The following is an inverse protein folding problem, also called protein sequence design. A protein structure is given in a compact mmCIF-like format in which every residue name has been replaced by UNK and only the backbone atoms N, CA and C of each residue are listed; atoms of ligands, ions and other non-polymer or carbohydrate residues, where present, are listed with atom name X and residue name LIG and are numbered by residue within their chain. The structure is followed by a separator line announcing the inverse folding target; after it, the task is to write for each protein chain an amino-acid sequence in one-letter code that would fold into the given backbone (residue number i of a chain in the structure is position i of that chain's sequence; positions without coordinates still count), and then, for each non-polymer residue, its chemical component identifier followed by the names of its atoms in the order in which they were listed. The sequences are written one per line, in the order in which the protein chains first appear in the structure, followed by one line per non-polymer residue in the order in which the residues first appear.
data_IF_491182590446
#
_entry.id   IF_491182590446
#
_cell.length_a   1.000
_cell.length_b   1.000
_cell.length_c   1.000
_cell.angle_alpha   90.00
_cell.angle_beta   90.00
_cell.angle_gamma   90.00
#
_symmetry.space_group_name_H-M   'P 1'
#
loop_
_entity.id
_entity.type
_entity.pdbx_description
1 polymer ?
#
# COMPACT_ATOMS: atom_id res chain seq x y z
N UNK A 1 -6.97 6.91 -32.86
CA UNK A 1 -6.21 7.86 -33.70
C UNK A 1 -5.45 7.26 -34.27
N UNK A 2 -4.90 6.30 -35.43
CA UNK A 2 -3.78 6.09 -35.99
C UNK A 2 -4.49 6.27 -37.48
N UNK A 3 -3.98 7.85 -37.80
CA UNK A 3 -4.78 8.17 -39.30
C UNK A 3 -3.17 9.19 -39.64
N UNK A 4 -3.00 8.70 -40.89
CA UNK A 4 -1.89 9.51 -41.81
C UNK A 4 -0.81 9.89 -40.51
N UNK A 5 0.02 8.56 -41.03
CA UNK A 5 1.56 8.98 -41.53
C UNK A 5 1.77 8.35 -42.36
N UNK A 6 1.76 9.26 -43.59
CA UNK A 6 2.00 9.32 -44.78
C UNK A 6 3.73 8.97 -44.98
N UNK A 7 4.39 7.91 -44.39
CA UNK A 7 5.50 8.03 -44.92
C UNK A 7 6.15 7.45 -46.45
N UNK A 8 6.25 8.74 -47.26
CA UNK A 8 6.78 8.75 -48.84
C UNK A 8 8.27 7.59 -48.14
N UNK A 9 8.42 6.79 -48.88
CA UNK A 9 9.82 5.46 -48.88
C UNK A 9 10.74 6.72 -49.56
N UNK A 10 11.51 6.98 -49.08
CA UNK A 10 12.83 7.52 -50.27
C UNK A 10 13.23 6.14 -50.44
N UNK A 11 13.35 5.79 -51.82
CA UNK A 11 13.88 4.81 -52.87
C UNK A 11 15.00 5.20 -53.37
N UNK A 12 16.32 5.25 -52.20
CA UNK A 12 18.29 5.03 -52.65
C UNK A 12 18.00 4.29 -53.60
N UNK A 13 18.43 4.12 -55.08
CA UNK A 13 19.01 3.26 -55.66
C UNK A 13 20.29 2.48 -55.50
N UNK A 14 20.13 1.38 -55.60
CA UNK A 14 21.18 0.43 -54.76
C UNK A 14 22.63 0.51 -55.93
N UNK A 15 23.79 0.93 -55.16
CA UNK A 15 25.00 0.04 -55.68
C UNK A 15 25.85 -0.77 -54.59
N UNK A 16 26.09 -1.74 -54.92
CA UNK A 16 26.81 -3.11 -54.65
C UNK A 16 28.09 -2.27 -53.26
N UNK A 17 27.52 -1.93 -52.36
CA UNK A 17 28.61 -2.46 -50.81
C UNK A 17 27.36 -2.53 -49.74
N UNK A 18 27.29 -3.99 -49.14
CA UNK A 18 26.08 -3.64 -48.42
C UNK A 18 26.56 -3.32 -47.08
N UNK A 19 26.62 -2.16 -46.81
CA UNK A 19 26.61 -1.80 -45.16
C UNK A 19 25.23 -1.05 -45.15
N UNK A 20 24.65 -0.80 -43.99
CA UNK A 20 23.43 0.33 -43.92
C UNK A 20 24.64 1.73 -43.49
N UNK A 21 23.55 2.62 -44.14
CA UNK A 21 24.12 3.96 -44.32
C UNK A 21 23.89 4.56 -42.90
N UNK A 22 25.01 6.12 -42.17
CA UNK A 22 24.96 6.74 -41.41
C UNK A 22 23.11 7.06 -40.97
N UNK A 23 22.98 7.25 -42.21
CA UNK A 23 21.47 8.27 -42.63
C UNK A 23 20.32 7.23 -42.18
N UNK A 24 20.29 5.57 -42.82
CA UNK A 24 19.75 4.74 -42.36
C UNK A 24 19.29 4.37 -41.16
N UNK A 25 20.74 3.92 -40.56
CA UNK A 25 20.57 3.65 -38.99
C UNK A 25 20.16 4.79 -38.24
N UNK A 26 20.19 6.31 -38.35
CA UNK A 26 20.03 7.58 -37.91
C UNK A 26 18.34 7.40 -37.80
N UNK A 27 17.96 7.40 -38.93
CA UNK A 27 15.92 7.54 -39.07
C UNK A 27 15.61 6.03 -38.41
N UNK A 28 16.10 4.96 -38.66
CA UNK A 28 15.45 3.82 -37.51
C UNK A 28 15.62 3.82 -36.58
N UNK A 29 16.67 4.58 -35.63
CA UNK A 29 16.63 4.57 -34.28
C UNK A 29 15.78 6.06 -34.05
N UNK A 30 15.49 6.67 -34.91
CA UNK A 30 14.96 8.00 -34.31
C UNK A 30 13.49 7.26 -34.78
N UNK A 31 13.39 6.46 -35.34
CA UNK A 31 11.70 5.88 -35.50
C UNK A 31 11.06 5.06 -34.22
N UNK A 32 12.24 4.22 -33.68
CA UNK A 32 11.98 3.05 -32.53
C UNK A 32 12.51 4.06 -31.07
N UNK A 33 12.75 5.49 -31.60
CA UNK A 33 13.01 6.47 -30.31
C UNK A 33 11.60 6.63 -30.14
N UNK A 34 11.16 7.75 -30.81
CA UNK A 34 9.63 8.04 -31.27
C UNK A 34 8.88 7.03 -30.37
N UNK A 35 8.47 5.69 -30.67
CA UNK A 35 7.58 5.11 -30.86
C UNK A 35 7.78 4.31 -29.32
N UNK A 36 9.19 4.05 -28.99
CA UNK A 36 9.08 3.81 -27.39
C UNK A 36 8.88 4.58 -26.52
N UNK A 37 8.88 5.95 -26.91
CA UNK A 37 8.81 7.17 -25.88
C UNK A 37 7.27 7.28 -25.56
N UNK A 38 6.62 6.84 -26.49
CA UNK A 38 5.01 6.82 -27.01
C UNK A 38 4.98 5.48 -26.03
N UNK A 39 5.16 4.58 -25.87
CA UNK A 39 4.89 2.90 -25.43
C UNK A 39 5.20 2.71 -24.44
N UNK A 40 6.39 3.35 -24.12
CA UNK A 40 7.27 2.50 -22.75
C UNK A 40 6.18 3.20 -21.09
N UNK A 41 5.83 4.42 -21.39
CA UNK A 41 4.82 4.91 -19.99
C UNK A 41 3.86 4.29 -19.74
N UNK A 42 2.89 3.72 -20.90
CA UNK A 42 1.79 3.32 -20.54
C UNK A 42 1.46 2.03 -19.81
N UNK A 43 2.65 0.95 -20.50
CA UNK A 43 3.51 -0.24 -20.23
C UNK A 43 3.88 -0.35 -19.02
N UNK A 44 4.88 0.45 -18.48
CA UNK A 44 5.38 0.42 -16.91
C UNK A 44 4.13 0.61 -16.23
N UNK A 45 3.76 2.13 -16.58
CA UNK A 45 2.23 2.55 -15.50
C UNK A 45 1.65 1.00 -14.94
N UNK A 46 1.25 0.27 -16.42
CA UNK A 46 0.28 -0.86 -16.28
C UNK A 46 1.28 -2.22 -15.23
N UNK A 47 1.23 -2.36 -15.59
CA UNK A 47 3.05 -3.26 -15.01
C UNK A 47 2.98 -3.43 -14.03
N UNK A 48 3.45 -2.34 -13.07
CA UNK A 48 3.65 -1.50 -11.67
C UNK A 48 1.77 -1.93 -11.06
N UNK A 49 1.00 -1.41 -11.62
CA UNK A 49 -0.07 -1.63 -11.17
C UNK A 49 -0.59 -3.00 -10.81
N UNK A 50 -0.03 -3.93 -11.75
CA UNK A 50 -0.75 -5.44 -11.43
C UNK A 50 0.48 -6.10 -10.66
N UNK A 51 1.97 -5.51 -10.24
CA UNK A 51 2.84 -5.71 -9.62
C UNK A 51 2.29 -5.51 -7.89
N UNK A 52 1.94 -4.34 -7.88
CA UNK A 52 1.06 -3.98 -6.43
C UNK A 52 -0.10 -4.83 -5.94
N UNK A 53 -1.11 -4.97 -6.94
CA UNK A 53 -2.02 -6.11 -6.82
C UNK A 53 -1.43 -7.12 -6.37
N UNK A 54 -0.49 -8.05 -6.81
CA UNK A 54 -0.06 -9.23 -6.37
C UNK A 54 0.62 -8.89 -5.21
N UNK A 55 1.09 -8.13 -5.19
CA UNK A 55 2.09 -7.76 -3.93
C UNK A 55 1.01 -7.90 -2.39
N UNK A 56 0.01 -7.09 -3.13
CA UNK A 56 -0.72 -6.29 -1.69
C UNK A 56 -1.47 -7.96 -1.52
N UNK A 57 -1.86 -8.46 -2.44
CA UNK A 57 -2.84 -9.84 -2.39
C UNK A 57 -1.83 -11.21 -1.50
N UNK A 58 -0.54 -11.06 -1.44
CA UNK A 58 0.38 -11.68 -1.46
C UNK A 58 0.32 -11.58 0.34
N UNK A 59 0.41 -10.32 0.80
CA UNK A 59 0.48 -9.04 2.02
C UNK A 59 -0.32 -9.55 2.44
N UNK A 60 -1.90 -9.46 2.66
CA UNK A 60 -2.97 -9.95 3.28
C UNK A 60 -3.21 -11.33 3.55
N UNK A 61 -3.16 -12.40 2.33
CA UNK A 61 -2.62 -13.53 2.34
C UNK A 61 -1.53 -14.09 4.21
N UNK A 62 -0.20 -13.04 3.38
CA UNK A 62 0.61 -13.78 4.89
C UNK A 62 0.39 -13.06 6.30
N UNK A 63 -0.48 -11.84 6.40
CA UNK A 63 -1.17 -11.19 7.26
C UNK A 63 -1.97 -11.95 7.78
N UNK A 64 -3.35 -12.38 7.11
CA UNK A 64 -4.24 -13.46 7.77
C UNK A 64 -3.26 -14.80 8.57
N UNK A 65 -2.68 -15.60 7.93
CA UNK A 65 -2.00 -16.61 7.95
C UNK A 65 -1.19 -16.27 9.24
N UNK A 66 -0.51 -15.20 9.82
CA UNK A 66 0.11 -14.67 11.00
C UNK A 66 -0.64 -14.63 12.17
N UNK A 67 -1.73 -13.79 11.98
CA UNK A 67 -2.77 -14.35 12.49
C UNK A 67 -3.43 -15.14 13.27
N UNK A 68 -3.98 -16.02 12.06
CA UNK A 68 -4.45 -17.30 12.73
C UNK A 68 -3.40 -17.78 13.43
N UNK A 69 -1.94 -18.10 12.84
CA UNK A 69 -1.08 -19.02 14.05
C UNK A 69 -0.75 -18.12 15.24
N UNK A 70 -0.84 -16.81 15.25
CA UNK A 70 -0.83 -16.27 16.26
C UNK A 70 -1.90 -16.41 17.69
N UNK A 71 -3.21 -16.72 16.91
CA UNK A 71 -4.15 -17.28 18.04
C UNK A 71 -4.19 -18.64 18.22
N UNK A 72 -3.64 -19.33 17.11
CA UNK A 72 -3.44 -20.85 17.56
C UNK A 72 -2.51 -21.10 18.42
N UNK A 73 -1.67 -20.40 18.34
CA UNK A 73 -0.07 -20.32 19.91
C UNK A 73 -0.20 -19.73 20.83
N UNK A 74 -2.14 -19.26 21.32
CA UNK A 74 -2.25 -18.27 22.47
C UNK A 74 -2.03 -16.91 22.93
N UNK A 75 -1.06 -17.04 21.74
CA UNK A 75 -0.28 -15.11 21.98
C UNK A 75 -0.87 -14.18 21.65
N UNK A 76 -2.56 -14.70 21.57
CA UNK A 76 -3.06 -13.13 21.02
C UNK A 76 -3.53 -13.00 22.04
N UNK A 77 -3.36 -11.68 22.45
CA UNK A 77 -3.71 -11.03 23.95
C UNK A 77 -5.31 -10.59 23.48
N UNK A 78 -6.23 -11.11 23.97
CA UNK A 78 -7.97 -10.76 23.75
C UNK A 78 -8.37 -9.40 24.09
N UNK A 79 -9.21 -8.94 23.31
CA UNK A 79 -9.16 -7.51 22.92
C UNK A 79 -10.72 -7.10 23.35
N UNK A 80 -11.17 -7.14 24.64
CA UNK A 80 -12.09 -6.85 25.07
C UNK A 80 -12.05 -4.96 25.43
N UNK A 81 -12.94 -4.06 24.60
CA UNK A 81 -13.34 -3.60 24.54
C UNK A 81 -13.56 -2.44 25.96
N UNK A 82 -12.41 -1.84 26.63
CA UNK A 82 -13.04 -1.83 27.90
C UNK A 82 -13.34 -0.04 27.69
N UNK A 83 -14.27 -0.01 28.72
CA UNK A 83 -14.58 1.76 29.03
C UNK A 83 -13.91 2.48 29.85
N UNK A 84 -12.97 2.87 29.60
CA UNK A 84 -12.21 4.14 30.28
C UNK A 84 -13.23 5.73 30.26
N UNK A 85 -13.04 5.96 31.31
CA UNK A 85 -13.36 7.45 32.05
C UNK A 85 -13.52 8.78 30.43
N UNK A 86 -14.53 8.99 30.42
CA UNK A 86 -14.51 10.20 29.16
C UNK A 86 -15.60 9.61 28.22
N UNK A 87 -15.61 7.99 28.48
CA UNK A 87 -16.89 7.55 26.89
C UNK A 87 -16.00 6.99 26.06
N UNK A 88 -14.91 7.00 26.04
CA UNK A 88 -13.57 6.67 24.83
C UNK A 88 -13.80 5.27 25.49
N UNK A 89 -13.50 4.15 24.00
CA UNK A 89 -13.07 2.84 24.68
C UNK A 89 -11.50 2.51 23.83
N UNK A 90 -10.69 1.94 25.09
CA UNK A 90 -9.40 2.01 24.63
C UNK A 90 -8.75 0.45 24.80
N UNK A 91 -8.15 -0.17 23.96
CA UNK A 91 -7.59 -1.40 23.97
C UNK A 91 -6.09 -1.71 23.63
N UNK A 92 -5.41 -0.98 24.78
CA UNK A 92 -3.65 -1.09 24.49
C UNK A 92 -3.63 -2.35 24.44
N UNK A 93 -4.34 -3.71 23.99
CA UNK A 93 -4.01 -5.04 23.91
C UNK A 93 -3.55 -4.90 22.16
N UNK A 94 -3.49 -3.94 21.39
CA UNK A 94 -3.64 -4.14 19.71
C UNK A 94 -2.18 -3.21 19.68
N UNK A 95 -1.83 -2.52 20.18
CA UNK A 95 -0.16 -2.22 20.03
C UNK A 95 0.66 -4.01 19.71
N UNK A 96 0.40 -4.18 21.62
CA UNK A 96 1.03 -5.75 22.17
C UNK A 96 0.49 -7.02 20.91
N UNK A 97 -0.32 -6.80 20.14
CA UNK A 97 -0.65 -7.99 19.03
C UNK A 97 0.06 -7.64 17.78
N UNK A 98 0.09 -6.60 18.03
CA UNK A 98 0.56 -5.92 16.28
C UNK A 98 2.43 -6.01 16.58
N UNK A 99 2.80 -6.02 18.02
CA UNK A 99 4.50 -6.38 18.23
C UNK A 99 4.54 -7.89 18.26
N UNK A 100 3.62 -8.91 18.66
CA UNK A 100 3.51 -10.65 18.64
C UNK A 100 3.79 -11.05 16.84
N UNK A 101 2.63 -10.16 16.12
CA UNK A 101 2.24 -10.82 15.11
C UNK A 101 3.24 -10.33 14.00
N UNK A 102 4.26 -9.46 14.13
CA UNK A 102 5.68 -9.12 13.20
C UNK A 102 6.68 -10.23 13.87
N UNK A 103 6.67 -11.05 14.67
CA UNK A 103 7.52 -12.16 14.82
C UNK A 103 7.32 -13.37 14.23
N UNK A 104 6.00 -13.56 13.98
CA UNK A 104 5.33 -14.30 13.04
C UNK A 104 5.49 -13.82 10.96
N UNK A 105 6.04 -13.13 11.02
CA UNK A 105 6.60 -12.42 9.61
C UNK A 105 8.15 -12.79 9.12
N UNK A 106 8.50 -13.16 10.75
CA UNK A 106 10.46 -12.97 10.07
C UNK A 106 10.82 -12.16 9.93
N UNK A 107 10.70 -10.65 10.60
CA UNK A 107 10.66 -9.01 10.82
C UNK A 107 12.36 -9.27 10.96
N UNK A 108 13.14 -8.51 9.34
CA UNK A 108 14.14 -7.84 9.18
C UNK A 108 14.63 -6.63 10.19
N UNK A 109 13.18 -5.59 10.96
CA UNK A 109 13.67 -4.97 11.45
C UNK A 109 12.66 -4.43 12.21
N UNK A 110 12.33 -3.89 13.56
CA UNK A 110 11.28 -3.40 14.48
C UNK A 110 11.60 -1.95 14.73
N UNK A 111 10.81 -1.42 14.60
CA UNK A 111 10.75 0.18 14.73
C UNK A 111 9.36 0.52 16.43
N UNK A 112 9.53 -0.12 17.44
CA UNK A 112 8.45 -0.24 18.55
C UNK A 112 9.14 1.05 19.51
N UNK A 113 9.69 1.75 19.44
CA UNK A 113 10.56 2.49 20.44
C UNK A 113 10.80 4.21 20.35
N UNK A 114 9.81 5.02 19.39
CA UNK A 114 9.38 5.70 19.01
C UNK A 114 10.71 5.71 17.70
N UNK A 115 10.45 4.95 16.83
CA UNK A 115 11.46 5.26 15.67
C UNK A 115 10.99 4.98 14.32
N UNK A 116 9.32 4.74 14.35
CA UNK A 116 8.85 4.65 13.45
C UNK A 116 9.47 4.65 11.43
N UNK A 117 9.73 5.88 11.72
CA UNK A 117 10.66 6.72 10.69
C UNK A 117 11.81 6.51 9.80
N UNK A 118 12.40 4.86 10.87
CA UNK A 118 13.09 4.13 10.63
C UNK A 118 12.51 2.86 9.88
N UNK A 119 11.33 2.60 9.68
CA UNK A 119 10.99 1.63 9.08
C UNK A 119 9.63 1.78 8.37
N UNK A 120 9.31 3.18 8.19
CA UNK A 120 8.50 3.71 7.51
C UNK A 120 8.72 5.18 7.31
N UNK A 121 8.45 4.83 5.54
CA UNK A 121 8.60 6.51 4.97
C UNK A 121 7.61 7.43 5.37
N UNK A 122 8.03 8.34 6.43
CA UNK A 122 7.00 9.61 7.04
C UNK A 122 7.01 10.82 5.87
N UNK A 123 8.15 10.92 5.59
CA UNK A 123 8.26 12.67 5.10
C UNK A 123 7.67 12.22 3.75
N UNK A 124 7.69 11.88 2.68
CA UNK A 124 7.13 11.63 0.99
C UNK A 124 6.46 10.50 1.25
N UNK A 125 5.64 10.47 2.41
CA UNK A 125 4.89 8.88 2.37
C UNK A 125 3.54 9.27 2.52
N UNK A 126 1.89 8.85 1.88
CA UNK A 126 1.14 8.92 2.71
C UNK A 126 1.03 7.91 3.41
N UNK A 127 0.48 8.61 4.74
CA UNK A 127 0.24 7.26 5.94
C UNK A 127 -0.97 7.73 6.40
N UNK A 128 -1.78 8.96 6.01
CA UNK A 128 -3.39 8.95 6.57
C UNK A 128 -3.13 9.88 7.93
N UNK A 129 -2.11 10.58 7.97
CA UNK A 129 -1.69 12.11 9.37
C UNK A 129 -2.69 12.80 8.82
N UNK A 130 -3.68 13.52 9.72
CA UNK A 130 -4.25 15.02 9.98
C UNK A 130 -3.21 15.70 10.17
N UNK A 131 -2.42 16.77 9.62
CA UNK A 131 -1.45 18.10 10.45
C UNK A 131 -2.19 19.40 9.39
N UNK A 132 -2.51 20.26 10.28
CA UNK A 132 -3.06 21.43 9.83
C UNK A 132 -2.08 22.24 8.84
N UNK A 133 -1.02 22.21 8.89
CA UNK A 133 0.08 22.76 7.86
C UNK A 133 0.74 21.98 7.11
N UNK A 134 0.54 22.16 5.74
CA UNK A 134 1.27 21.48 4.80
C UNK A 134 0.35 20.13 3.97
N UNK A 135 0.69 19.83 2.43
CA UNK A 135 -0.33 19.69 1.73
C UNK A 135 -0.94 18.07 2.29
N UNK A 136 -2.44 18.44 2.87
CA UNK A 136 -3.22 17.37 3.38
C UNK A 136 -2.66 15.64 2.97
N UNK A 137 -2.32 15.17 3.90
CA UNK A 137 -2.12 13.73 3.86
C UNK A 137 -0.80 13.33 3.96
N UNK A 138 0.28 14.02 3.86
CA UNK A 138 1.44 13.96 4.21
C UNK A 138 2.24 13.29 5.59
N UNK A 139 2.43 12.06 5.91
CA UNK A 139 3.33 12.08 7.64
C UNK A 139 2.71 10.91 8.24
N UNK A 140 3.36 10.57 9.17
CA UNK A 140 3.53 9.39 9.90
C UNK A 140 3.40 9.90 11.26
N UNK A 141 3.33 8.84 12.66
CA UNK A 141 4.12 9.36 13.71
C UNK A 141 4.66 8.55 14.42
N UNK A 142 5.93 9.26 14.74
CA UNK A 142 7.42 8.89 15.27
C UNK A 142 7.08 7.14 16.27
N UNK A 143 6.19 8.09 17.27
CA UNK A 143 5.75 7.39 18.41
C UNK A 143 4.80 5.82 17.80
N UNK A 144 4.45 5.85 16.86
CA UNK A 144 3.37 4.23 16.54
C UNK A 144 4.84 3.28 15.67
N UNK A 145 4.43 1.87 16.02
CA UNK A 145 4.76 1.15 15.39
C UNK A 145 4.86 0.47 14.21
N UNK A 146 6.33 0.17 13.78
CA UNK A 146 6.42 -0.33 12.16
C UNK A 146 7.42 -1.66 12.47
N UNK A 147 7.06 -2.18 11.34
CA UNK A 147 8.55 -2.88 11.15
C UNK A 147 8.47 -3.34 9.77
N UNK A 148 9.41 -3.64 9.20
CA UNK A 148 9.72 -4.47 7.88
C UNK A 148 10.41 -5.76 7.99
N UNK A 149 9.11 -6.69 7.17
CA UNK A 149 9.48 -8.03 7.10
C UNK A 149 10.92 -8.09 5.75
N UNK A 150 10.86 -10.01 5.95
CA UNK A 150 11.84 -10.55 4.88
C UNK A 150 11.54 -10.21 3.76
N UNK A 151 10.47 -9.64 3.46
CA UNK A 151 9.80 -9.79 1.88
C UNK A 151 10.40 -8.17 1.27
N UNK A 152 10.92 -7.15 2.57
CA UNK A 152 11.28 -5.63 2.43
C UNK A 152 9.21 -5.10 2.07
N UNK A 153 8.51 -5.57 2.97
CA UNK A 153 7.21 -4.57 2.73
C UNK A 153 7.21 -4.10 3.90
N UNK A 154 6.97 -3.23 4.70
CA UNK A 154 6.72 -2.41 5.28
C UNK A 154 5.58 -2.12 6.06
N UNK A 155 5.28 -2.59 7.00
CA UNK A 155 4.29 -2.87 8.22
C UNK A 155 4.33 -1.36 9.23
N UNK A 156 3.00 -0.40 9.07
CA UNK A 156 3.22 0.54 10.52
C UNK A 156 1.48 0.50 11.15
N UNK A 157 1.38 0.68 12.42
CA UNK A 157 0.31 0.87 12.84
C UNK A 157 0.38 1.80 12.98
N UNK A 158 -1.09 2.86 12.90
CA UNK A 158 -1.15 4.13 12.82
C UNK A 158 -1.89 4.54 14.24
N UNK A 159 -0.96 5.24 14.76
CA UNK A 159 -0.99 6.13 16.59
C UNK A 159 -1.25 4.87 17.61
N UNK A 160 -0.30 3.46 17.33
CA UNK A 160 -0.34 2.21 18.03
C UNK A 160 -2.04 1.71 18.67
N UNK A 161 -3.22 2.56 17.78
CA UNK A 161 -4.51 2.30 17.96
C UNK A 161 -5.02 1.30 17.56
N UNK A 162 -6.02 0.59 17.77
CA UNK A 162 -7.00 -0.45 16.93
C UNK A 162 -6.92 -0.57 15.60
N UNK A 163 -6.86 0.82 14.83
CA UNK A 163 -7.02 1.32 13.33
C UNK A 163 -6.55 2.17 13.05
N UNK A 164 -5.97 2.43 11.82
CA UNK A 164 -5.21 1.81 11.08
C UNK A 164 -4.16 0.91 11.31
N UNK A 165 -4.18 -0.19 10.02
CA UNK A 165 -2.53 -0.86 9.97
C UNK A 165 -2.46 -1.12 8.21
N UNK A 166 -1.59 -0.19 8.00
CA UNK A 166 -0.88 0.37 7.20
C UNK A 166 0.24 -0.42 6.28
N UNK A 167 0.44 -1.31 5.40
CA UNK A 167 1.08 -1.69 4.57
C UNK A 167 1.60 -1.12 3.59
N UNK A 168 2.90 -1.06 3.21
CA UNK A 168 3.38 -0.82 2.38
C UNK A 168 4.44 -1.65 1.46
N UNK A 169 3.86 -2.55 0.03
CA UNK A 169 4.09 -3.73 -0.82
C UNK A 169 5.14 -3.58 -1.34
N UNK A 170 6.06 -2.38 -1.21
CA UNK A 170 7.14 -2.16 -1.96
C UNK A 170 8.21 -1.62 -1.03
N UNK A 171 7.96 -1.39 0.41
CA UNK A 171 8.57 -0.80 0.83
C UNK A 171 8.73 0.55 1.33
N UNK A 172 10.32 0.90 1.19
CA UNK A 172 10.99 2.77 1.15
C UNK A 172 10.64 3.03 -0.05
N UNK A 173 10.24 2.14 -1.72
CA UNK A 173 10.58 2.81 -2.52
C UNK A 173 9.36 3.70 -3.37
N UNK A 174 9.14 4.23 -4.13
CA UNK A 174 8.45 5.33 -4.72
C UNK A 174 7.53 4.44 -5.14
N UNK A 175 6.15 4.66 -5.35
CA UNK A 175 5.35 6.03 -4.89
C UNK A 175 5.30 5.96 -3.15
N UNK A 176 4.98 5.28 -3.08
CA UNK A 176 4.31 5.57 -1.28
C UNK A 176 3.34 6.59 -1.16
N UNK A 177 2.54 5.83 -1.78
CA UNK A 177 0.94 6.48 -1.95
C UNK A 177 0.11 5.36 -1.39
N UNK A 178 -1.35 6.01 -0.54
CA UNK A 178 -2.30 5.54 -0.90
C UNK A 178 -3.54 4.62 -1.76
N UNK A 179 -3.71 3.07 -1.76
CA UNK A 179 -4.22 3.00 -2.75
C UNK A 179 -3.90 2.64 -4.01
N UNK A 180 -2.17 2.59 -4.01
CA UNK A 180 -0.83 2.10 -5.20
C UNK A 180 -0.05 1.07 -4.76
N UNK A 181 0.89 1.23 -3.75
CA UNK A 181 1.73 0.49 -3.25
C UNK A 181 1.31 0.43 -1.59
N UNK A 182 0.38 1.93 -0.91
CA UNK A 182 0.20 1.21 0.45
C UNK A 182 -1.23 1.40 0.39
N UNK A 183 -1.60 0.27 1.40
CA UNK A 183 -3.03 -0.31 1.80
C UNK A 183 -3.53 -0.54 3.24
N UNK A 184 -4.34 -0.59 2.94
CA UNK A 184 -4.93 -0.25 4.45
C UNK A 184 -5.76 -1.40 5.05
N UNK A 185 -5.62 -2.19 6.22
CA UNK A 185 -5.71 -3.12 6.66
C UNK A 185 -6.25 -3.07 7.89
N UNK A 186 -7.37 -3.66 8.48
CA UNK A 186 -7.24 -3.81 9.81
C UNK A 186 -8.09 -4.89 10.61
N UNK A 187 -7.88 -4.80 11.86
CA UNK A 187 -8.06 -6.37 12.84
C UNK A 187 -9.89 -6.18 12.33
N UNK A 188 -10.92 -7.07 12.77
CA UNK A 188 -12.16 -7.44 12.24
C UNK A 188 -12.81 -8.27 13.67
N UNK A 189 -13.68 -8.40 13.16
CA UNK A 189 -14.44 -9.41 14.24
C UNK A 189 -15.84 -9.71 13.84
N UNK A 190 -16.21 -10.92 13.45
CA UNK A 190 -17.89 -11.03 12.87
C UNK A 190 -18.72 -10.39 13.20
N UNK A 191 -18.53 -9.79 14.62
CA UNK A 191 -19.79 -9.21 15.02
C UNK A 191 -19.98 -7.60 14.50
N UNK A 192 -18.48 -7.30 13.99
CA UNK A 192 -18.10 -5.11 14.24
C UNK A 192 -18.95 -4.78 14.50
N UNK A 193 -18.96 -3.30 14.52
CA UNK A 193 -19.99 -2.26 15.08
C UNK A 193 -19.17 -1.45 13.54
N UNK A 194 -17.90 -1.28 13.45
CA UNK A 194 -17.16 -0.63 12.32
C UNK A 194 -18.32 -0.57 10.61
N UNK A 195 -18.60 0.04 10.48
CA UNK A 195 -18.94 -0.31 8.71
C UNK A 195 -17.93 -0.71 8.02
N UNK A 196 -18.00 -1.53 7.18
CA UNK A 196 -16.93 -1.76 6.02
C UNK A 196 -16.26 -0.77 5.45
N UNK A 197 -16.52 0.75 5.03
CA UNK A 197 -16.04 1.91 4.83
C UNK A 197 -14.98 2.47 6.12
N UNK A 198 -14.82 2.09 7.10
CA UNK A 198 -14.08 2.45 8.38
C UNK A 198 -13.79 3.97 8.35
N UNK A 199 -14.55 4.68 7.96
CA UNK A 199 -14.48 6.29 7.95
C UNK A 199 -15.84 6.44 8.96
N UNK A 200 -16.26 5.68 10.24
CA UNK A 200 -16.98 5.59 11.07
C UNK A 200 -16.67 6.52 11.93
N UNK A 201 -16.93 7.47 12.89
CA UNK A 201 -17.15 8.35 13.54
C UNK A 201 -16.80 8.03 15.06
N UNK A 202 -16.28 9.04 15.91
CA UNK A 202 -15.68 8.95 16.92
C UNK A 202 -16.82 7.78 17.74
N UNK A 203 -16.28 7.53 18.45
CA UNK A 203 -16.74 6.48 20.30
C UNK A 203 -17.43 5.04 19.48
N UNK A 204 -16.55 4.88 20.55
CA UNK A 204 -17.50 2.92 21.02
C UNK A 204 -17.29 1.61 20.57
N UNK A 205 -16.46 1.60 20.75
CA UNK A 205 -16.05 -0.29 20.31
C UNK A 205 -16.08 -0.49 18.60
N UNK A 206 -15.07 -0.33 18.09
CA UNK A 206 -15.19 -0.76 16.99
C UNK A 206 -15.49 -2.28 16.69
N UNK A 207 -15.47 -3.09 18.25
CA UNK A 207 -15.55 -4.58 17.72
C UNK A 207 -16.62 -4.83 18.81
N UNK A 208 -17.72 -5.82 18.62
CA UNK A 208 -18.74 -6.07 19.75
C UNK A 208 -18.34 -7.32 20.10
N UNK A 209 -17.10 -7.99 19.75
CA UNK A 209 -16.84 -9.49 19.87
C UNK A 209 -15.20 -9.42 20.07
N UNK A 210 -14.85 -10.68 19.94
CA UNK A 210 -13.13 -10.96 20.37
C UNK A 210 -12.78 -10.78 18.45
N UNK A 211 -11.68 -10.32 18.20
CA UNK A 211 -11.43 -10.26 16.55
C UNK A 211 -10.69 -11.63 16.79
N UNK A 212 -11.59 -12.06 14.86
CA UNK A 212 -11.30 -13.44 14.56
C UNK A 212 -10.62 -13.35 13.04
N UNK A 213 -10.59 -11.95 12.51
CA UNK A 213 -10.00 -11.87 11.40
C UNK A 213 -9.16 -10.29 10.63
N UNK A 214 -8.89 -9.90 9.44
CA UNK A 214 -8.43 -9.34 9.04
C UNK A 214 -9.26 -9.27 8.39
N UNK A 215 -9.55 -7.82 7.79
CA UNK A 215 -10.15 -7.27 6.93
C UNK A 215 -9.28 -5.93 6.05
N UNK A 216 -9.48 -6.29 4.53
CA UNK A 216 -8.67 -4.99 3.65
C UNK A 216 -9.77 -3.54 4.09
N UNK A 217 -9.69 -2.45 4.13
CA UNK A 217 -10.82 -1.31 4.05
C UNK A 217 -11.67 -1.43 2.56
N UNK A 218 -12.26 -0.37 2.95
CA UNK A 218 -13.65 -0.35 1.92
C UNK A 218 -12.91 0.28 0.76
N UNK A 219 -13.34 0.15 -0.51
CA UNK A 219 -12.75 1.24 -1.93
C UNK A 219 -13.12 1.94 -1.82
N UNK A 220 -12.19 3.22 -1.84
CA UNK A 220 -12.76 4.84 -1.68
C UNK A 220 -12.52 5.48 -3.27
N UNK A 221 -12.81 5.81 -3.79
CA UNK A 221 -13.52 6.94 -5.13
C UNK A 221 -12.91 8.13 -5.02
N UNK A 222 -13.90 8.78 -3.89
CA UNK A 222 -13.33 9.70 -4.05
C UNK A 222 -12.39 10.08 -2.84
N UNK A 223 -11.67 11.28 -3.34
CA UNK A 223 -10.70 12.01 -2.31
C UNK A 223 -10.92 11.97 -0.79
N UNK A 224 -10.10 11.71 0.20
CA UNK A 224 -10.51 11.54 1.42
C UNK A 224 -9.24 11.12 2.43
N UNK A 225 -9.49 11.28 3.72
CA UNK A 225 -8.01 10.98 4.52
C UNK A 225 -7.24 9.43 3.97
N UNK A 226 -8.20 8.35 3.79
CA UNK A 226 -7.49 7.08 3.84
C UNK A 226 -7.68 6.99 2.46
N UNK A 227 -7.76 7.83 1.41
CA UNK A 227 -7.70 8.06 0.14
C UNK A 227 -7.02 9.24 -0.76
N UNK A 228 -5.98 9.96 -0.17
CA UNK A 228 -5.91 11.16 -0.97
C UNK A 228 -5.96 11.42 -2.47
N UNK A 229 -5.42 10.89 -3.35
CA UNK A 229 -5.47 10.38 -4.27
C UNK A 229 -6.70 10.09 -5.53
N UNK A 230 -7.70 9.83 -4.32
CA UNK A 230 -9.26 9.21 -5.06
C UNK A 230 -8.45 7.98 -5.64
N UNK A 231 -9.69 6.72 -5.71
CA UNK A 231 -9.58 5.60 -6.76
C UNK A 231 -8.77 4.56 -6.19
N UNK A 232 -9.32 4.38 -4.58
CA UNK A 232 -8.21 3.57 -3.65
C UNK A 232 -9.09 2.55 -4.04
N UNK A 233 -8.69 1.05 -4.71
CA UNK A 233 -9.29 -0.20 -4.79
C UNK A 233 -8.69 -1.63 -3.38
N UNK A 234 -9.09 -0.87 -2.43
CA UNK A 234 -8.66 -1.78 -1.43
C UNK A 234 -9.00 -3.35 -1.09
N UNK A 235 -10.76 -3.14 -1.50
CA UNK A 235 -10.95 -4.92 -1.42
C UNK A 235 -11.16 -5.17 -2.76
N UNK A 236 -11.31 -4.56 -3.58
CA UNK A 236 -12.15 -4.60 -5.11
C UNK A 236 -10.28 -5.71 -5.70
N UNK A 237 -9.14 -4.68 -5.39
CA UNK A 237 -7.84 -5.67 -5.47
C UNK A 237 -7.89 -6.87 -5.33
N UNK A 238 -8.07 -7.52 -3.89
CA UNK A 238 -8.16 -8.76 -3.71
C UNK A 238 -9.07 -9.76 -4.16
N UNK A 239 -10.47 -9.43 -4.59
CA UNK A 239 -11.11 -9.97 -4.96
C UNK A 239 -11.07 -10.87 -6.32
N UNK A 240 -10.16 -9.96 -7.36
CA UNK A 240 -10.03 -10.19 -8.80
C UNK A 240 -8.38 -10.84 -8.87
#
# INVERSE_FOLDING_TARGET
FIGFLNLQFFRFNRKKYSGFTLSEVLITLGIIGIVAAMTLPSLIGSYKEKQWKVAYKKAYSSFSQAFLRMQEDGYFVAITPQLVSGGNYYTPAIGENFKIISKYFNSVKTCFDGNADECWVCESGQAGKYSSSAPNWLGCTKESYAFVDYSGMAWYLYSNQEFPILVDVNGDKNPNKLGKDRFVLRFASKESIASDDGDGGNNNANYSGNIDRIAPWGDKINKQRWCPDGNCLYKSWLLE
#
